data_IF_026898864565
#
_entry.id   IF_026898864565
#
_cell.length_a   1.000
_cell.length_b   1.000
_cell.length_c   1.000
_cell.angle_alpha   90.00
_cell.angle_beta   90.00
_cell.angle_gamma   90.00
#
_symmetry.space_group_name_H-M   'P 1'
#
loop_
_entity.id
_entity.type
_entity.pdbx_description
1 polymer ?
#
# COMPACT_ATOMS: atom_id res chain seq x y z
N UNK A 1 3.00 -2.61 0.07
CA UNK A 1 3.76 -1.26 -0.35
C UNK A 1 5.06 -2.05 0.46
N UNK A 2 6.45 -1.32 -0.29
CA UNK A 2 7.95 -1.69 0.96
C UNK A 2 7.92 -0.58 1.75
N UNK A 3 9.41 -0.44 2.76
CA UNK A 3 9.93 0.71 3.48
C UNK A 3 9.93 1.63 3.03
N UNK A 4 9.93 1.96 1.61
CA UNK A 4 10.10 3.64 0.68
C UNK A 4 8.78 3.54 0.57
N UNK A 5 7.76 3.12 1.05
CA UNK A 5 6.77 3.62 0.13
C UNK A 5 6.30 3.27 -1.15
N UNK A 6 6.89 2.09 -1.99
CA UNK A 6 6.73 1.98 -3.34
C UNK A 6 5.50 0.42 -3.21
N UNK A 7 4.92 1.04 -4.19
CA UNK A 7 3.89 -0.47 -4.83
C UNK A 7 4.67 -1.71 -5.28
N UNK A 8 4.22 -2.60 -4.06
CA UNK A 8 4.93 -3.99 -4.92
C UNK A 8 3.94 -4.24 -5.79
N UNK A 9 2.56 -4.72 -5.34
CA UNK A 9 1.48 -4.69 -5.61
C UNK A 9 0.19 -4.43 -5.46
N UNK A 10 -0.92 -4.39 -6.53
CA UNK A 10 -2.15 -3.96 -6.25
C UNK A 10 -2.88 -4.98 -6.48
N UNK A 11 -4.19 -4.51 -5.99
CA UNK A 11 -5.71 -5.72 -6.15
C UNK A 11 -6.95 -4.77 -5.81
N UNK A 12 -7.64 -4.17 -6.91
CA UNK A 12 -8.50 -3.55 -6.78
C UNK A 12 -9.83 -4.61 -7.05
N UNK A 13 -10.93 -5.05 -5.94
CA UNK A 13 -11.83 -5.42 -6.10
C UNK A 13 -13.16 -4.90 -5.79
N UNK A 14 -14.14 -5.13 -6.00
CA UNK A 14 -15.59 -4.82 -5.45
C UNK A 14 -16.09 -4.79 -4.01
N UNK A 15 -16.44 -3.77 -3.83
CA UNK A 15 -16.94 -3.50 -2.44
C UNK A 15 -17.39 -4.81 -1.41
N UNK A 16 -17.95 -5.39 -2.23
CA UNK A 16 -18.76 -7.05 -1.40
C UNK A 16 -17.17 -7.65 -1.41
N UNK A 17 -16.20 -7.70 -1.63
CA UNK A 17 -15.60 -8.95 -1.46
C UNK A 17 -14.70 -8.68 -0.08
N UNK A 18 -14.87 -9.57 0.90
CA UNK A 18 -13.58 -9.21 2.14
C UNK A 18 -12.34 -9.08 1.70
N UNK A 19 -11.91 -8.23 3.13
CA UNK A 19 -10.75 -8.13 3.32
C UNK A 19 -9.46 -9.55 2.92
N UNK A 20 -9.73 -10.58 4.01
CA UNK A 20 -9.45 -11.72 3.49
C UNK A 20 -8.97 -12.21 2.09
N UNK A 21 -10.28 -12.17 1.19
CA UNK A 21 -10.09 -12.74 0.03
C UNK A 21 -9.01 -11.66 -0.51
N UNK A 22 -9.15 -10.50 -0.56
CA UNK A 22 -8.61 -9.62 -1.47
C UNK A 22 -6.88 -9.73 -0.94
N UNK A 23 -6.68 -9.85 0.58
CA UNK A 23 -5.34 -9.86 1.01
C UNK A 23 -4.57 -11.76 0.46
N UNK A 24 -5.36 -12.72 0.51
CA UNK A 24 -4.89 -13.94 0.15
C UNK A 24 -4.45 -13.56 -1.32
N UNK A 25 -5.02 -13.03 -2.47
CA UNK A 25 -5.16 -12.92 -4.14
C UNK A 25 -3.65 -11.96 -3.93
N UNK A 26 -3.29 -10.80 -2.86
CA UNK A 26 -2.22 -9.30 -3.21
C UNK A 26 -1.35 -10.77 -2.47
N UNK A 27 -0.93 -11.38 -1.56
CA UNK A 27 0.03 -12.67 -1.44
C UNK A 27 0.75 -13.57 -2.22
N UNK A 28 -0.72 -13.82 -3.41
CA UNK A 28 -0.02 -14.78 -4.30
C UNK A 28 0.73 -13.92 -5.60
N UNK A 29 -0.42 -12.65 -5.86
CA UNK A 29 0.68 -11.89 -6.81
C UNK A 29 2.17 -11.91 -6.31
N UNK A 30 2.20 -11.01 -5.39
CA UNK A 30 3.60 -11.24 -4.33
C UNK A 30 4.68 -12.03 -4.59
N UNK A 31 3.93 -12.91 -4.17
CA UNK A 31 5.07 -14.34 -4.16
C UNK A 31 5.56 -14.23 -5.86
N UNK A 32 4.57 -14.29 -6.75
CA UNK A 32 4.41 -14.51 -8.16
C UNK A 32 6.09 -13.72 -8.79
N UNK A 33 5.33 -12.49 -8.30
CA UNK A 33 6.45 -10.90 -9.26
C UNK A 33 6.84 -10.93 -8.33
N UNK A 34 7.62 -11.06 -6.71
CA UNK A 34 8.46 -10.35 -5.86
C UNK A 34 8.51 -11.49 -5.07
N UNK A 35 9.45 -12.64 -5.40
CA UNK A 35 10.43 -13.35 -4.45
C UNK A 35 10.77 -13.17 -3.18
N UNK A 36 11.36 -11.67 -3.13
CA UNK A 36 12.43 -11.52 -2.44
C UNK A 36 11.59 -10.78 -1.21
N UNK A 37 10.11 -10.65 -1.23
CA UNK A 37 9.59 -10.45 -0.11
C UNK A 37 8.97 -11.44 0.79
N UNK A 38 9.66 -11.75 2.05
CA UNK A 38 9.71 -12.53 3.13
C UNK A 38 9.02 -11.87 4.25
N UNK A 39 8.33 -10.94 4.14
CA UNK A 39 7.61 -10.29 6.03
C UNK A 39 6.74 -9.06 4.83
N UNK A 40 5.34 -9.66 5.46
CA UNK A 40 4.19 -8.71 5.41
C UNK A 40 3.52 -8.16 6.57
N UNK A 41 2.99 -7.06 6.55
CA UNK A 41 2.00 -6.29 8.10
C UNK A 41 0.68 -5.75 7.41
N UNK A 42 -0.42 -6.47 7.99
CA UNK A 42 -1.25 -6.50 7.97
C UNK A 42 -2.20 -5.49 8.89
N UNK A 43 -3.33 -5.16 9.05
CA UNK A 43 -3.90 -4.06 9.69
C UNK A 43 -5.00 -5.25 10.74
N UNK A 44 -5.61 -5.01 11.63
CA UNK A 44 -6.36 -6.08 12.22
C UNK A 44 -7.47 -6.45 11.82
N UNK A 45 -8.38 -5.84 10.88
CA UNK A 45 -9.09 -6.24 9.58
C UNK A 45 -8.71 -7.67 9.07
N UNK A 46 -7.45 -8.02 9.08
CA UNK A 46 -7.00 -9.18 8.31
C UNK A 46 -7.41 -10.56 9.48
N UNK A 47 -8.40 -11.81 9.18
CA UNK A 47 -7.83 -12.84 9.95
C UNK A 47 -6.69 -13.62 9.70
N UNK A 48 -6.79 -14.61 10.90
CA UNK A 48 -5.53 -15.52 10.81
C UNK A 48 -5.72 -16.47 9.44
N UNK A 49 -6.50 -16.33 8.64
CA UNK A 49 -6.60 -17.20 7.02
C UNK A 49 -5.10 -16.76 6.54
N UNK A 50 -5.48 -14.85 6.29
CA UNK A 50 -4.08 -14.27 5.31
C UNK A 50 -2.65 -14.44 6.40
N UNK A 51 -2.51 -15.06 7.52
CA UNK A 51 -1.32 -15.29 7.99
C UNK A 51 -0.84 -16.64 7.98
N UNK A 52 -1.69 -17.69 7.51
CA UNK A 52 -1.21 -18.91 6.91
C UNK A 52 -1.49 -19.33 6.05
N UNK A 53 -1.86 -18.25 4.64
CA UNK A 53 -1.66 -18.30 3.35
C UNK A 53 -0.56 -17.78 3.19
N UNK A 54 -0.01 -16.56 3.90
CA UNK A 54 1.61 -16.07 3.76
C UNK A 54 2.70 -17.22 4.31
N UNK A 55 2.42 -17.43 5.11
CA UNK A 55 3.29 -19.47 5.90
C UNK A 55 3.74 -19.94 4.70
N UNK A 56 2.38 -20.51 3.99
CA UNK A 56 2.24 -21.01 2.30
C UNK A 56 3.37 -21.08 1.40
N UNK A 57 3.41 -19.39 1.43
CA UNK A 57 4.26 -18.48 0.41
C UNK A 57 5.36 -18.61 1.06
N UNK A 58 5.72 -18.65 2.45
CA UNK A 58 7.41 -18.27 2.54
C UNK A 58 6.98 -16.66 3.05
N UNK A 59 5.99 -16.59 3.18
CA UNK A 59 5.69 -14.30 3.94
C UNK A 59 5.26 -14.77 5.34
N UNK A 60 5.90 -14.17 6.03
CA UNK A 60 5.91 -13.85 7.54
C UNK A 60 4.76 -12.66 7.91
N UNK A 61 3.24 -13.03 8.03
CA UNK A 61 2.53 -11.94 8.03
C UNK A 61 2.36 -11.60 9.50
N UNK A 62 2.68 -10.18 9.37
CA UNK A 62 2.40 -9.61 10.94
C UNK A 62 0.78 -8.74 11.03
N UNK A 63 0.21 -8.92 12.04
CA UNK A 63 -0.92 -8.15 12.22
C UNK A 63 -0.23 -6.54 13.12
N UNK A 64 -0.44 -6.16 12.54
CA UNK A 64 -0.72 -4.65 13.26
C UNK A 64 -1.92 -3.97 14.07
N UNK A 65 -1.52 -4.03 15.32
CA UNK A 65 -2.83 -3.63 15.58
C UNK A 65 -2.68 -2.51 16.24
N UNK A 66 -3.81 -1.71 16.41
CA UNK A 66 -3.80 -0.56 17.07
C UNK A 66 -3.49 -0.19 18.40
N UNK A 67 -2.46 0.64 18.56
CA UNK A 67 -2.40 1.04 19.95
C UNK A 67 -3.19 2.18 20.72
N UNK A 68 -4.56 1.96 21.29
CA UNK A 68 -5.35 2.47 21.71
C UNK A 68 -5.05 3.19 23.30
N UNK A 69 -4.01 2.65 23.36
CA UNK A 69 -3.41 2.46 25.09
C UNK A 69 -3.42 4.02 25.47
N UNK A 70 -3.03 5.27 25.14
CA UNK A 70 -2.97 6.29 25.30
C UNK A 70 -3.60 7.32 24.50
N UNK A 71 -4.46 8.39 25.09
CA UNK A 71 -4.95 9.62 25.25
C UNK A 71 -3.71 10.57 24.00
N UNK A 72 -4.54 10.60 22.61
CA UNK A 72 -3.67 11.35 21.94
C UNK A 72 -3.38 10.92 20.38
N UNK A 73 -2.91 11.18 19.12
CA UNK A 73 -2.60 10.63 18.29
C UNK A 73 -1.03 9.76 18.52
N UNK A 74 -1.46 8.60 18.42
CA UNK A 74 0.12 7.49 18.66
C UNK A 74 0.22 7.12 17.12
N UNK A 75 1.67 7.45 16.37
CA UNK A 75 2.32 7.03 15.44
C UNK A 75 2.24 5.66 15.28
N UNK A 76 1.76 4.74 14.83
CA UNK A 76 1.98 3.42 14.54
C UNK A 76 2.86 3.13 13.75
N UNK A 77 4.00 2.40 14.52
CA UNK A 77 5.52 2.39 14.10
C UNK A 77 5.02 1.52 12.25
N UNK A 78 5.78 1.92 11.42
CA UNK A 78 5.26 1.87 9.93
C UNK A 78 4.35 1.91 9.61
N UNK A 79 3.02 2.91 9.43
CA UNK A 79 1.67 3.07 9.67
C UNK A 79 2.22 4.35 8.69
N UNK A 80 3.35 4.97 8.70
CA UNK A 80 2.99 6.52 8.36
C UNK A 80 3.15 6.37 6.75
N UNK A 81 3.74 4.95 6.72
CA UNK A 81 4.56 4.82 5.19
C UNK A 81 2.83 5.04 4.34
N UNK A 82 2.29 3.92 4.87
CA UNK A 82 0.57 3.66 3.76
C UNK A 82 0.28 5.21 3.92
N UNK A 83 0.25 6.09 4.97
CA UNK A 83 -0.37 7.92 4.81
C UNK A 83 0.55 8.26 3.86
N UNK A 84 1.69 8.27 3.42
CA UNK A 84 3.04 9.31 2.83
C UNK A 84 2.40 8.77 1.65
N UNK A 85 2.06 7.46 1.24
CA UNK A 85 2.01 7.12 0.00
C UNK A 85 0.42 7.09 -0.42
N UNK A 86 -0.94 7.33 0.22
CA UNK A 86 -1.83 7.48 -0.10
C UNK A 86 -2.00 9.26 -0.29
N UNK A 87 -0.86 9.82 0.59
CA UNK A 87 -0.70 11.31 0.50
C UNK A 87 -0.50 11.75 -1.00
N UNK A 88 0.39 10.95 -1.67
CA UNK A 88 0.82 10.97 -2.75
C UNK A 88 0.39 10.56 -3.66
N UNK A 89 -0.24 9.86 -3.41
CA UNK A 89 -1.77 8.86 -4.85
C UNK A 89 -2.57 10.69 -5.22
N UNK A 90 -2.93 10.69 -3.72
CA UNK A 90 -4.52 11.82 -3.85
C UNK A 90 -3.51 13.41 -4.60
N UNK A 91 -2.44 13.34 -4.79
CA UNK A 91 -1.87 15.00 -5.87
C UNK A 91 -1.95 14.42 -7.19
N UNK A 92 -2.10 13.04 -7.71
CA UNK A 92 -2.67 12.61 -8.80
C UNK A 92 -4.36 13.04 -8.86
N UNK A 93 -4.37 13.92 -9.50
CA UNK A 93 -6.05 14.38 -9.64
C UNK A 93 -6.82 13.82 -9.75
N UNK A 94 -6.77 12.92 -10.87
CA UNK A 94 -7.45 11.81 -11.56
C UNK A 94 -7.41 10.74 -10.41
N UNK A 95 -6.39 10.06 -9.68
CA UNK A 95 -6.96 9.30 -8.43
C UNK A 95 -8.07 9.86 -7.51
N UNK A 96 -7.63 11.25 -7.16
CA UNK A 96 -8.57 11.99 -5.89
C UNK A 96 -9.74 11.63 -6.34
N UNK A 97 -10.15 11.66 -7.87
CA UNK A 97 -11.64 11.60 -8.08
C UNK A 97 -11.75 10.70 -8.91
N UNK A 98 -12.21 9.41 -8.27
CA UNK A 98 -11.89 7.83 -9.41
C UNK A 98 -13.34 8.19 -10.23
N UNK A 99 -13.53 8.53 -11.58
CA UNK A 99 -13.91 9.13 -12.20
C UNK A 99 -14.60 8.07 -13.00
N UNK A 100 -13.78 6.44 -13.10
CA UNK A 100 -13.61 5.28 -14.42
C UNK A 100 -14.02 4.04 -12.80
N UNK A 101 -15.08 3.42 -12.94
CA UNK A 101 -15.61 2.51 -12.26
C UNK A 101 -14.84 0.84 -12.35
N UNK A 102 -13.88 1.16 -13.31
CA UNK A 102 -13.64 -0.24 -13.67
C UNK A 102 -12.08 -0.51 -13.07
N UNK A 103 -12.09 -2.19 -12.02
CA UNK A 103 -11.04 -2.29 -11.44
C UNK A 103 -9.82 -2.01 -12.23
N UNK A 104 -9.23 -2.31 -13.24
CA UNK A 104 -8.41 -2.27 -14.07
C UNK A 104 -8.13 -0.86 -14.30
N UNK A 105 -9.11 -0.08 -14.51
CA UNK A 105 -8.05 1.72 -14.69
C UNK A 105 -7.84 1.87 -13.29
N UNK A 106 -7.99 1.63 -12.12
CA UNK A 106 -7.53 1.60 -10.92
C UNK A 106 -6.62 1.19 -10.82
N UNK A 107 -6.41 -0.29 -10.73
CA UNK A 107 -4.89 -0.62 -10.85
C UNK A 107 -3.72 0.27 -11.64
N UNK A 108 -4.37 0.42 -12.64
CA UNK A 108 -2.98 0.55 -13.83
C UNK A 108 -2.70 2.37 -13.46
N UNK A 109 -3.93 3.22 -12.94
CA UNK A 109 -3.48 4.61 -12.37
C UNK A 109 -2.73 4.64 -10.78
N UNK A 110 -2.61 3.78 -10.15
CA UNK A 110 -2.58 3.94 -9.33
C UNK A 110 -0.74 3.07 -9.30
N UNK A 111 -0.41 2.09 -10.28
CA UNK A 111 0.70 2.02 -10.98
C UNK A 111 1.64 3.37 -11.33
N UNK A 112 0.93 3.84 -12.37
CA UNK A 112 1.54 5.38 -12.73
C UNK A 112 1.56 6.10 -11.90
N UNK A 113 1.34 6.46 -10.91
CA UNK A 113 1.26 7.42 -9.98
C UNK A 113 2.55 6.82 -9.00
N UNK A 114 2.93 5.41 -9.03
CA UNK A 114 3.86 4.90 -8.05
C UNK A 114 5.36 4.83 -9.22
N UNK A 115 4.72 4.51 -10.46
CA UNK A 115 5.88 5.31 -11.12
C UNK A 115 6.69 6.68 -10.84
N UNK A 116 5.64 7.10 -11.80
CA UNK A 116 5.46 8.53 -11.29
C UNK A 116 6.75 9.29 -9.94
N UNK A 117 6.23 8.46 -9.24
CA UNK A 117 7.08 9.03 -7.41
C UNK A 117 8.14 8.18 -7.48
N UNK A 118 8.75 6.97 -8.36
CA UNK A 118 10.17 6.69 -8.30
C UNK A 118 10.43 7.21 -9.13
N UNK A 119 10.35 7.59 -10.70
CA UNK A 119 11.12 8.57 -11.14
C UNK A 119 11.25 10.22 -10.56
N UNK A 120 10.23 10.50 -9.76
CA UNK A 120 10.57 12.15 -9.17
C UNK A 120 12.05 11.85 -8.28
N UNK A 121 12.06 10.65 -7.30
CA UNK A 121 12.95 9.65 -6.45
C UNK A 121 14.38 10.12 -7.26
N UNK A 122 14.53 9.69 -8.00
CA UNK A 122 15.79 8.81 -9.30
C UNK A 122 16.39 10.21 -9.71
N UNK A 123 15.61 11.43 -9.94
CA UNK A 123 15.67 12.70 -10.78
C UNK A 123 15.92 13.69 -9.84
N UNK A 124 16.44 13.70 -8.47
CA UNK A 124 16.30 14.65 -7.52
C UNK A 124 15.19 15.53 -7.59
N UNK A 125 14.01 15.80 -8.42
CA UNK A 125 13.41 17.08 -8.43
C UNK A 125 12.37 17.10 -7.71
N UNK A 126 13.35 18.04 -6.32
CA UNK A 126 12.93 18.61 -5.54
C UNK A 126 11.64 19.36 -6.01
N UNK A 127 10.50 19.31 -5.93
CA UNK A 127 9.81 20.24 -5.73
C UNK A 127 10.30 22.11 -5.45
N UNK A 128 10.36 23.06 -6.09
CA UNK A 128 10.99 24.09 -5.83
C UNK A 128 9.91 24.12 -4.23
N UNK A 129 10.95 24.90 -3.25
CA UNK A 129 10.40 24.94 -1.98
C UNK A 129 10.79 26.49 -1.96
N UNK A 130 9.42 27.29 -1.75
CA UNK A 130 8.90 28.41 -2.05
C UNK A 130 10.04 29.33 -0.92
N UNK A 131 11.16 28.66 -0.09
CA UNK A 131 11.77 28.95 1.21
C UNK A 131 13.24 30.03 0.29
N UNK A 132 12.80 30.84 0.23
CA UNK A 132 14.25 32.26 0.11
C UNK A 132 13.31 33.07 -0.04
N UNK A 133 12.98 33.86 0.75
CA UNK A 133 12.56 35.19 0.62
C UNK A 133 13.39 35.68 2.71
#
# INVERSE_FOLDING_TARGET
>A
MDALGLIIAVVVTAASVTDNAIGIKLLDKVAEHTPTVTAAWVDAGFKQDVGVHGAVLGIDVQVVKRSDAQPGFVPVKKRWIVEQVYGTLMLHRRLAREYESRPESSVSRTLWASMANMVRRLTGTSTPTWRHG
#
